data_IF_768643312957
#
_entry.id   IF_768643312957
#
_cell.length_a   1.000
_cell.length_b   1.000
_cell.length_c   1.000
_cell.angle_alpha   90.00
_cell.angle_beta   90.00
_cell.angle_gamma   90.00
#
_symmetry.space_group_name_H-M   'P 1'
#
loop_
_entity.id
_entity.type
_entity.pdbx_description
1 polymer ?
#
# COMPACT_ATOMS: atom_id res chain seq x y z
N UNK A 1 24.02 0.63 -11.69
CA UNK A 1 23.25 1.91 -12.93
C UNK A 1 22.49 0.99 -13.54
N UNK A 2 21.18 1.77 -13.47
CA UNK A 2 20.27 1.45 -14.27
C UNK A 2 20.60 1.95 -15.96
N UNK A 3 20.62 1.08 -16.66
CA UNK A 3 20.72 1.04 -18.10
C UNK A 3 19.51 2.16 -18.78
N UNK A 4 19.92 3.04 -19.81
CA UNK A 4 19.42 3.92 -20.42
C UNK A 4 17.66 3.38 -20.95
N UNK A 5 17.42 1.97 -21.29
CA UNK A 5 16.09 1.13 -22.04
C UNK A 5 15.38 0.91 -20.22
N UNK A 6 16.06 0.60 -19.51
CA UNK A 6 15.67 0.86 -17.68
C UNK A 6 15.05 1.88 -17.55
N UNK A 7 15.36 2.94 -17.58
CA UNK A 7 14.83 4.80 -17.51
C UNK A 7 13.62 4.86 -18.31
N UNK A 8 13.80 4.64 -19.51
CA UNK A 8 12.42 4.60 -20.45
C UNK A 8 11.25 3.91 -20.09
N UNK A 9 11.79 2.88 -19.78
CA UNK A 9 10.59 1.66 -19.49
C UNK A 9 9.81 2.03 -18.33
N UNK A 10 10.80 2.59 -17.21
CA UNK A 10 10.13 2.79 -16.03
C UNK A 10 9.45 4.48 -16.12
N UNK A 11 9.90 5.36 -17.06
CA UNK A 11 9.63 6.68 -17.34
C UNK A 11 7.66 6.26 -18.23
N UNK A 12 7.90 5.19 -18.94
CA UNK A 12 6.41 4.73 -19.83
C UNK A 12 5.64 4.30 -18.62
N UNK A 13 5.91 3.76 -17.85
CA UNK A 13 4.91 2.49 -16.94
C UNK A 13 4.55 3.79 -15.67
N UNK A 14 5.26 4.94 -15.95
CA UNK A 14 4.90 5.92 -14.89
C UNK A 14 3.89 6.69 -15.73
N UNK A 15 3.92 6.94 -16.52
CA UNK A 15 2.80 7.73 -17.50
C UNK A 15 1.64 7.13 -17.81
N UNK A 16 1.76 5.89 -18.04
CA UNK A 16 0.61 4.60 -18.17
C UNK A 16 0.03 4.64 -16.49
N UNK A 17 0.72 4.53 -15.65
CA UNK A 17 -0.09 4.60 -13.85
C UNK A 17 -0.36 5.59 -13.86
N UNK A 18 -0.36 7.26 -14.41
CA UNK A 18 -0.78 8.78 -14.23
C UNK A 18 -1.83 8.82 -14.71
N UNK A 19 -1.83 8.18 -15.75
CA UNK A 19 -3.22 8.27 -17.14
C UNK A 19 -4.30 7.35 -16.33
N UNK A 20 -4.21 5.88 -15.72
CA UNK A 20 -4.90 5.16 -15.41
C UNK A 20 -5.78 6.06 -13.99
N UNK A 21 -5.09 6.50 -13.51
CA UNK A 21 -5.28 7.35 -12.31
C UNK A 21 -6.13 8.65 -12.73
N UNK A 22 -5.90 9.45 -13.33
CA UNK A 22 -6.63 10.51 -14.12
C UNK A 22 -7.88 10.21 -14.55
N UNK A 23 -8.01 9.09 -14.95
CA UNK A 23 -9.17 8.44 -16.25
C UNK A 23 -9.99 7.78 -15.26
N UNK A 24 -9.70 7.44 -13.95
CA UNK A 24 -10.29 6.60 -12.84
C UNK A 24 -11.29 7.49 -12.15
N UNK A 25 -10.31 8.73 -12.04
CA UNK A 25 -10.89 9.97 -11.53
C UNK A 25 -11.73 10.77 -11.79
N UNK A 26 -11.97 10.57 -13.45
CA UNK A 26 -12.95 10.96 -14.02
C UNK A 26 -14.23 10.28 -14.23
N UNK A 27 -14.00 9.29 -14.42
CA UNK A 27 -15.35 8.07 -14.65
C UNK A 27 -15.91 7.60 -13.95
N UNK A 28 -14.39 7.23 -12.30
CA UNK A 28 -15.27 5.91 -11.68
C UNK A 28 -15.38 4.71 -11.99
N UNK A 29 -15.18 3.84 -13.37
CA UNK A 29 -15.70 3.25 -13.82
C UNK A 29 -14.49 2.29 -14.88
N UNK A 30 -13.31 1.32 -14.41
CA UNK A 30 -12.52 0.81 -14.89
C UNK A 30 -12.99 -0.20 -16.07
N UNK A 31 -13.82 -0.69 -16.33
CA UNK A 31 -14.22 -1.11 -17.37
C UNK A 31 -14.48 0.03 -18.79
N UNK A 32 -14.47 0.77 -18.18
CA UNK A 32 -15.09 2.07 -19.49
C UNK A 32 -13.52 2.55 -20.26
N UNK A 33 -13.01 2.09 -19.41
CA UNK A 33 -11.38 2.62 -20.14
C UNK A 33 -11.27 1.09 -21.06
N UNK A 34 -10.65 1.71 -21.97
CA UNK A 34 -9.99 0.79 -23.34
C UNK A 34 -8.53 1.26 -23.23
N UNK A 35 -7.79 0.24 -23.31
CA UNK A 35 -5.93 0.19 -23.68
C UNK A 35 -6.17 1.57 -24.74
N UNK A 36 -6.40 1.77 -25.67
CA UNK A 36 -6.44 2.72 -26.28
C UNK A 36 -6.47 4.51 -25.80
N UNK A 37 -7.58 4.52 -24.66
CA UNK A 37 -7.71 5.52 -24.55
C UNK A 37 -6.76 5.96 -23.03
N UNK A 38 -6.83 4.84 -22.60
CA UNK A 38 -5.06 4.57 -21.26
C UNK A 38 -4.44 5.36 -21.81
N UNK A 39 -3.80 4.57 -23.47
CA UNK A 39 -2.23 5.12 -24.13
C UNK A 39 -2.28 6.62 -24.55
N UNK A 40 -3.61 6.96 -25.11
CA UNK A 40 -3.77 8.39 -26.02
C UNK A 40 -3.56 9.16 -24.52
N UNK A 41 -3.93 8.59 -23.40
CA UNK A 41 -4.11 10.05 -22.08
C UNK A 41 -2.64 10.35 -21.68
N UNK A 42 -1.87 8.85 -21.84
CA UNK A 42 -0.32 8.65 -21.33
C UNK A 42 0.77 9.61 -22.23
N UNK A 43 0.03 9.61 -23.54
CA UNK A 43 0.89 10.25 -24.75
C UNK A 43 1.90 9.02 -24.92
N UNK A 44 1.11 7.64 -25.27
CA UNK A 44 2.09 6.46 -25.58
C UNK A 44 1.21 6.07 -26.62
N UNK A 45 1.86 5.13 -27.51
CA UNK A 45 0.66 4.29 -28.68
C UNK A 45 0.42 2.81 -28.10
N UNK A 46 -0.66 2.30 -28.78
CA UNK A 46 -1.04 0.89 -27.95
C UNK A 46 0.10 0.56 -28.14
N UNK A 47 0.91 0.48 -29.67
CA UNK A 47 1.77 -0.67 -29.57
C UNK A 47 2.92 -0.89 -27.96
N UNK A 48 3.28 0.22 -27.56
CA UNK A 48 3.85 0.65 -26.14
C UNK A 48 3.39 -0.04 -25.46
N UNK A 49 1.81 0.42 -24.98
CA UNK A 49 0.85 -0.48 -24.04
C UNK A 49 1.66 -2.26 -24.10
N UNK A 50 1.15 -2.32 -24.90
CA UNK A 50 1.13 -4.25 -25.37
C UNK A 50 3.10 -3.98 -24.92
N UNK A 51 3.81 -3.32 -25.09
CA UNK A 51 5.11 -4.11 -24.51
C UNK A 51 5.00 -3.72 -23.42
N UNK A 52 4.79 -3.00 -22.44
CA UNK A 52 4.95 -3.91 -21.07
C UNK A 52 3.78 -4.66 -20.40
N UNK A 53 2.60 -4.41 -20.84
CA UNK A 53 0.88 -5.13 -20.35
C UNK A 53 0.81 -5.81 -21.68
N UNK A 54 0.52 -7.54 -21.56
CA UNK A 54 -0.11 -8.01 -22.46
C UNK A 54 -1.78 -7.80 -22.45
N UNK A 55 -2.55 -7.20 -21.24
CA UNK A 55 -3.52 -7.07 -21.17
C UNK A 55 -3.74 -5.93 -20.24
N UNK A 56 -5.58 -5.11 -20.18
CA UNK A 56 -5.69 -4.30 -19.30
C UNK A 56 -5.56 -4.46 -17.42
N UNK A 57 -5.73 -5.80 -17.88
CA UNK A 57 -6.28 -6.17 -16.43
C UNK A 57 -5.02 -6.55 -15.67
N UNK A 58 -3.80 -7.44 -16.50
CA UNK A 58 -2.70 -6.96 -15.92
C UNK A 58 -1.75 -5.85 -15.45
N UNK A 59 -2.22 -5.06 -16.01
CA UNK A 59 -1.94 -3.62 -15.76
C UNK A 59 -2.45 -3.05 -14.80
N UNK A 60 -3.90 -3.56 -14.52
CA UNK A 60 -4.76 -3.14 -13.53
C UNK A 60 -4.21 -3.64 -12.06
N UNK A 61 -3.46 -4.80 -12.19
CA UNK A 61 -2.69 -5.46 -11.01
C UNK A 61 -1.35 -5.07 -10.77
N UNK A 62 -0.58 -4.53 -12.44
CA UNK A 62 0.80 -3.39 -11.66
C UNK A 62 0.87 -2.42 -11.28
N UNK A 63 -0.31 -1.86 -11.29
CA UNK A 63 -1.11 -0.62 -10.56
C UNK A 63 -1.74 -0.54 -9.37
N UNK A 64 -2.25 -1.61 -9.12
CA UNK A 64 -2.38 -1.42 -7.65
C UNK A 64 -0.97 -1.79 -6.86
N UNK A 65 -0.11 -2.88 -7.34
CA UNK A 65 1.23 -3.33 -6.98
C UNK A 65 1.88 -1.75 -6.36
N UNK A 66 1.89 -0.79 -7.94
CA UNK A 66 2.63 0.32 -7.67
C UNK A 66 2.21 0.98 -6.93
N UNK A 67 0.98 0.95 -6.57
CA UNK A 67 0.31 2.20 -5.27
C UNK A 67 0.53 1.77 -4.01
N UNK A 68 0.61 0.21 -3.95
CA UNK A 68 0.95 -0.62 -2.20
C UNK A 68 2.73 -0.51 -2.30
N UNK A 69 3.13 -0.58 -2.79
CA UNK A 69 4.51 -0.24 -2.97
C UNK A 69 4.62 1.29 -2.37
N UNK A 70 3.95 2.26 -2.75
CA UNK A 70 4.25 3.15 -2.90
C UNK A 70 4.13 3.82 -1.50
N UNK A 71 3.13 3.39 -0.56
CA UNK A 71 2.27 3.59 0.86
C UNK A 71 3.56 2.74 1.59
N UNK A 72 4.15 1.49 1.01
CA UNK A 72 5.27 1.07 1.80
C UNK A 72 6.44 2.11 2.19
N UNK A 73 6.59 2.22 0.79
CA UNK A 73 8.02 2.90 0.91
C UNK A 73 8.23 4.53 1.47
N UNK A 74 6.63 5.11 1.71
CA UNK A 74 6.71 6.34 2.32
C UNK A 74 6.37 6.00 3.97
N UNK A 75 5.94 5.01 4.27
CA UNK A 75 5.49 4.28 5.49
C UNK A 75 6.88 3.21 6.59
N UNK A 76 7.30 2.38 5.82
CA UNK A 76 8.31 1.88 6.07
C UNK A 76 9.80 2.02 6.84
N UNK A 77 10.38 2.24 7.77
CA UNK A 77 11.80 2.90 7.83
C UNK A 77 12.35 1.54 8.27
N UNK A 78 14.00 1.72 8.54
CA UNK A 78 14.51 1.03 8.96
C UNK A 78 15.19 1.61 10.81
N UNK A 79 15.08 0.93 11.83
CA UNK A 79 15.19 1.67 12.90
C UNK A 79 17.05 1.07 12.85
N UNK A 80 17.79 2.08 12.92
CA UNK A 80 19.27 1.38 14.06
C UNK A 80 19.63 1.14 14.79
N UNK A 81 20.21 -0.07 15.29
CA UNK A 81 20.30 -0.24 16.58
C UNK A 81 22.00 -0.44 16.53
N UNK A 82 22.86 0.03 17.61
CA UNK A 82 24.28 -0.51 17.96
C UNK A 82 24.41 -1.79 18.34
N UNK A 83 23.50 -2.92 18.98
CA UNK A 83 23.73 -4.06 18.85
C UNK A 83 22.59 -4.94 18.18
N UNK A 84 21.78 -4.82 17.50
CA UNK A 84 20.86 -5.75 16.64
C UNK A 84 21.14 -5.31 15.37
N UNK A 85 20.91 -5.96 14.61
CA UNK A 85 20.55 -5.87 12.48
C UNK A 85 19.21 -5.05 12.29
N UNK A 86 19.44 -3.77 11.80
CA UNK A 86 18.32 -2.96 11.47
C UNK A 86 17.28 -3.58 11.18
N UNK A 87 16.18 -3.46 11.87
CA UNK A 87 14.86 -4.16 10.98
C UNK A 87 13.79 -2.97 10.63
N UNK A 88 12.83 -3.57 9.98
CA UNK A 88 11.50 -2.64 9.61
C UNK A 88 10.06 -2.20 10.91
N UNK A 89 10.22 -0.75 10.72
CA UNK A 89 9.16 -0.39 11.29
C UNK A 89 8.28 0.63 10.48
N UNK A 90 7.06 -0.16 10.31
CA UNK A 90 5.20 1.01 9.69
C UNK A 90 5.37 1.55 10.73
N UNK A 91 5.74 2.96 9.95
CA UNK A 91 5.31 4.38 10.60
C UNK A 91 3.63 5.19 10.17
N UNK A 92 2.87 4.80 11.28
CA UNK A 92 1.47 5.11 11.37
C UNK A 92 0.94 6.46 10.81
N UNK A 93 1.53 7.61 11.53
CA UNK A 93 1.19 9.19 11.01
C UNK A 93 1.93 9.25 9.51
N UNK A 94 3.28 8.65 8.82
CA UNK A 94 3.34 8.56 7.63
C UNK A 94 2.51 7.83 7.02
N UNK A 95 2.02 6.75 7.22
CA UNK A 95 1.20 6.06 6.20
C UNK A 95 -0.21 7.29 6.21
N UNK A 96 -1.00 7.75 7.55
CA UNK A 96 -1.81 8.38 7.15
C UNK A 96 -2.13 9.66 6.83
N UNK A 97 -0.61 10.27 6.60
CA UNK A 97 -0.39 11.07 5.97
C UNK A 97 0.03 11.21 4.48
N UNK A 98 0.51 9.87 4.14
CA UNK A 98 0.71 9.50 2.78
C UNK A 98 -0.71 9.51 1.60
N UNK A 99 -1.76 8.65 3.22
CA UNK A 99 -3.15 8.57 2.32
C UNK A 99 -3.77 9.58 2.10
N UNK A 100 -3.45 11.04 2.90
CA UNK A 100 -4.27 12.40 2.66
C UNK A 100 -3.68 12.63 1.86
N UNK A 101 -2.55 12.62 1.27
CA UNK A 101 -2.18 13.23 -0.02
C UNK A 101 -2.55 12.53 -0.81
N UNK A 102 -2.95 11.00 -1.14
CA UNK A 102 -2.98 10.47 -2.22
C UNK A 102 -4.85 9.73 -2.36
N UNK A 103 -5.02 10.66 -1.36
CA UNK A 103 -6.62 10.05 -1.27
C UNK A 103 -7.07 9.83 -2.56
N UNK A 104 -7.48 10.60 -3.66
CA UNK A 104 -7.94 10.23 -4.49
C UNK A 104 -7.76 9.21 -5.46
N UNK A 105 -6.54 9.19 -5.54
CA UNK A 105 -5.90 8.03 -6.63
C UNK A 105 -6.02 7.01 -6.15
N UNK A 106 -5.70 6.36 -4.78
CA UNK A 106 -5.91 5.49 -3.51
C UNK A 106 -7.27 4.80 -3.91
N UNK A 107 -8.33 6.09 -3.74
CA UNK A 107 -9.65 5.63 -3.74
C UNK A 107 -10.46 5.17 -5.14
N UNK A 108 -9.39 5.90 -5.90
CA UNK A 108 -10.04 5.32 -7.49
C UNK A 108 -9.74 3.52 -7.39
N UNK A 109 -8.46 3.32 -7.06
CA UNK A 109 -7.77 2.11 -7.43
C UNK A 109 -9.06 0.95 -6.50
N UNK A 110 -9.26 1.36 -5.36
CA UNK A 110 -9.99 0.67 -4.50
C UNK A 110 -11.16 0.11 -5.07
N UNK A 111 -11.53 1.33 -5.38
CA UNK A 111 -13.19 0.87 -6.08
C UNK A 111 -13.17 -0.12 -6.79
N UNK A 112 -12.06 -0.25 -7.76
CA UNK A 112 -11.93 -0.80 -9.33
C UNK A 112 -12.20 -2.62 -8.29
N UNK A 113 -10.93 -2.41 -7.67
CA UNK A 113 -10.19 -4.00 -6.74
C UNK A 113 -9.95 -3.77 -5.79
N UNK A 114 -11.13 -3.75 -4.72
CA UNK A 114 -10.58 -3.71 -3.05
C UNK A 114 -9.90 -5.21 -3.00
N UNK A 115 -10.01 -6.22 -3.35
CA UNK A 115 -10.04 -7.58 -2.99
C UNK A 115 -8.44 -7.86 -3.47
N UNK A 116 -7.70 -7.49 -4.85
CA UNK A 116 -6.48 -7.35 -4.65
C UNK A 116 -5.74 -6.18 -4.28
N UNK A 117 -6.18 -4.94 -3.93
CA UNK A 117 -5.35 -4.16 -3.11
C UNK A 117 -4.83 -4.55 -1.49
N UNK A 118 -6.56 -5.04 -1.08
CA UNK A 118 -6.16 -5.76 0.25
C UNK A 118 -4.74 -6.70 0.20
N UNK A 119 -4.96 -7.72 -0.59
CA UNK A 119 -4.03 -8.79 -0.99
C UNK A 119 -2.28 -8.87 -1.18
N UNK A 120 -2.58 -7.14 -2.09
CA UNK A 120 -1.05 -6.91 -2.53
C UNK A 120 -0.48 -6.07 -1.05
N UNK A 121 -1.63 -5.54 -0.54
CA UNK A 121 -0.84 -4.85 1.06
C UNK A 121 -0.62 -5.59 1.99
N UNK A 122 -1.43 -6.84 2.35
CA UNK A 122 -1.66 -8.14 3.45
C UNK A 122 0.12 -8.72 2.47
N UNK A 123 0.71 -8.66 1.68
CA UNK A 123 1.64 -9.99 1.04
C UNK A 123 3.06 -8.48 1.33
N UNK A 124 2.68 -7.62 1.28
CA UNK A 124 4.16 -7.01 2.08
C UNK A 124 4.31 -6.20 3.31
N UNK A 125 2.90 -6.30 3.93
CA UNK A 125 2.95 -6.27 5.10
C UNK A 125 3.67 -7.36 6.22
N UNK A 126 3.51 -8.73 5.34
CA UNK A 126 3.56 -9.69 5.95
C UNK A 126 5.06 -9.94 5.91
N UNK A 127 5.47 -9.46 5.01
CA UNK A 127 6.92 -9.66 4.33
C UNK A 127 7.72 -8.70 5.72
N UNK A 128 7.13 -7.45 5.44
CA UNK A 128 8.25 -7.01 6.70
C UNK A 128 7.67 -6.77 8.22
N UNK A 129 6.75 -7.67 8.59
CA UNK A 129 6.65 -8.41 9.82
C UNK A 129 7.26 -9.17 9.89
N UNK A 130 7.56 -10.23 9.03
CA UNK A 130 8.28 -11.47 9.27
C UNK A 130 9.62 -11.25 9.26
N UNK A 131 10.82 -9.94 8.50
CA UNK A 131 11.42 -9.42 9.06
C UNK A 131 11.93 -9.41 10.49
N UNK A 132 10.66 -7.99 10.83
CA UNK A 132 10.59 -7.20 12.24
C UNK A 132 10.70 -9.02 13.48
N UNK A 133 9.87 -9.96 13.03
CA UNK A 133 9.67 -10.76 13.93
C UNK A 133 10.97 -11.57 13.87
N UNK A 134 11.64 -11.89 12.98
CA UNK A 134 12.77 -12.65 13.17
C UNK A 134 14.28 -12.37 13.66
N UNK A 135 13.99 -10.81 13.54
CA UNK A 135 15.30 -9.93 13.93
C UNK A 135 14.97 -9.79 15.24
N UNK A 136 13.51 -9.89 15.63
CA UNK A 136 13.63 -9.55 17.56
C UNK A 136 12.93 -10.90 18.15
N UNK A 137 13.59 -11.80 17.44
CA UNK A 137 13.31 -13.25 17.69
C UNK A 137 11.47 -13.35 18.21
N UNK A 138 10.76 -12.68 17.71
CA UNK A 138 9.01 -13.32 17.84
C UNK A 138 8.94 -14.25 17.75
N UNK A 139 7.84 -15.41 18.60
CA UNK A 139 7.70 -16.54 17.98
C UNK A 139 6.52 -16.67 16.72
N UNK A 140 6.01 -17.13 16.26
CA UNK A 140 4.95 -17.62 15.15
C UNK A 140 4.01 -17.56 15.95
N UNK A 141 3.58 -18.31 17.15
CA UNK A 141 2.61 -17.88 17.78
C UNK A 141 2.73 -16.74 19.53
N UNK A 142 1.78 -16.10 19.28
CA UNK A 142 1.43 -14.92 20.22
C UNK A 142 0.14 -15.61 20.74
N UNK A 143 0.35 -15.83 22.43
CA UNK A 143 -0.70 -15.98 22.85
C UNK A 143 -2.07 -16.40 22.68
N UNK A 144 -1.39 -17.53 21.85
CA UNK A 144 -2.19 -18.74 20.82
C UNK A 144 -2.67 -18.68 19.55
N UNK A 145 -2.38 -17.32 19.00
CA UNK A 145 -3.30 -16.61 17.72
C UNK A 145 -1.65 -17.06 17.30
N UNK A 146 -2.07 -17.46 15.78
CA UNK A 146 -1.07 -17.73 14.73
C UNK A 146 -0.48 -16.05 14.04
N UNK A 147 0.77 -15.99 13.87
CA UNK A 147 1.15 -14.61 13.49
C UNK A 147 0.74 -13.99 12.01
N UNK A 148 0.25 -15.25 11.07
CA UNK A 148 -0.32 -14.77 10.22
C UNK A 148 -2.01 -14.63 10.07
N UNK A 149 -2.43 -14.97 11.23
CA UNK A 149 -4.14 -14.49 11.59
C UNK A 149 -3.52 -12.57 12.46
N UNK A 150 -2.58 -12.69 13.18
CA UNK A 150 -2.59 -11.09 13.45
C UNK A 150 -2.49 -10.29 12.62
N UNK A 151 -1.54 -11.02 11.27
CA UNK A 151 -1.38 -9.90 10.54
C UNK A 151 -2.27 -9.39 9.44
N UNK A 152 -3.09 -10.64 8.99
CA UNK A 152 -4.53 -10.64 8.28
C UNK A 152 -5.27 -9.51 9.03
N UNK A 153 -5.53 -9.98 10.19
CA UNK A 153 -6.50 -9.01 10.99
C UNK A 153 -6.17 -7.18 11.07
N UNK A 154 -4.82 -7.21 10.89
CA UNK A 154 -3.82 -6.02 10.99
C UNK A 154 -4.00 -5.46 9.41
N UNK A 155 -4.17 -5.90 9.20
CA UNK A 155 -4.27 -5.40 7.19
C UNK A 155 -5.02 -4.88 6.69
N UNK A 156 -6.38 -5.88 7.23
CA UNK A 156 -7.37 -5.69 6.74
C UNK A 156 -8.50 -4.76 7.66
N UNK A 157 -7.91 -4.74 8.91
CA UNK A 157 -8.47 -3.21 9.59
C UNK A 157 -8.43 -2.04 9.29
N UNK A 158 -6.71 -1.90 9.32
CA UNK A 158 -6.06 -0.82 8.20
C UNK A 158 -6.34 -0.19 7.07
N UNK A 159 -7.07 -1.19 6.45
CA UNK A 159 -7.23 -0.41 4.95
C UNK A 159 -8.43 -0.25 5.03
N UNK A 160 -9.63 -1.36 5.35
CA UNK A 160 -11.31 -0.88 5.66
C UNK A 160 -11.28 0.94 6.61
N UNK A 161 -10.41 0.60 7.82
CA UNK A 161 -10.10 1.71 8.37
C UNK A 161 -9.67 3.11 8.01
N UNK A 162 -8.61 3.00 6.43
CA UNK A 162 -8.14 3.99 6.34
C UNK A 162 -9.06 4.60 4.60
N UNK A 163 -9.94 3.63 4.31
CA UNK A 163 -10.76 3.50 3.41
C UNK A 163 -12.24 4.46 3.88
N UNK A 164 -12.72 4.04 4.97
CA UNK A 164 -13.43 4.60 5.65
C UNK A 164 -13.25 6.00 5.99
N UNK A 165 -12.07 6.56 6.27
CA UNK A 165 -11.84 7.91 6.49
C UNK A 165 -11.69 8.28 5.29
N UNK A 166 -10.85 8.08 4.28
CA UNK A 166 -11.15 8.68 2.75
C UNK A 166 -11.88 9.17 2.20
N UNK A 167 -13.29 8.24 2.62
CA UNK A 167 -15.07 8.74 2.11
C UNK A 167 -15.51 10.01 2.91
N UNK A 168 -14.82 10.17 4.14
CA UNK A 168 -15.43 11.34 5.11
C UNK A 168 -15.17 12.82 3.93
N UNK A 169 -16.44 13.57 4.66
CA UNK A 169 -16.00 14.89 3.69
C UNK A 169 -15.23 16.01 4.53
N UNK A 170 -15.50 15.46 6.36
CA UNK A 170 -14.26 16.37 7.28
C UNK A 170 -13.45 15.41 7.63
N UNK A 171 -12.48 14.75 7.35
CA UNK A 171 -11.64 13.83 7.37
C UNK A 171 -10.80 14.23 8.93
N UNK A 172 -10.74 13.61 10.15
CA UNK A 172 -9.54 13.48 11.11
C UNK A 172 -8.52 13.95 10.38
N UNK A 173 -7.22 14.61 10.98
CA UNK A 173 -5.90 14.83 11.24
C UNK A 173 -4.85 13.83 11.29
N UNK A 174 -4.33 13.41 10.13
CA UNK A 174 -3.72 11.87 10.27
C UNK A 174 -3.00 11.59 11.18
N UNK A 175 -2.69 12.97 12.33
CA UNK A 175 -1.92 12.39 13.32
C UNK A 175 -3.02 11.48 14.20
N UNK A 176 -4.32 12.09 14.63
CA UNK A 176 -5.67 11.50 15.28
C UNK A 176 -5.89 10.37 14.60
N UNK A 177 -5.92 9.69 13.74
CA UNK A 177 -6.20 8.61 13.08
C UNK A 177 -4.77 7.98 13.29
N UNK A 178 -3.69 7.69 12.80
CA UNK A 178 -2.83 6.95 13.30
C UNK A 178 -2.72 6.54 15.04
N UNK A 179 -3.37 7.38 16.28
CA UNK A 179 -3.47 7.25 17.48
C UNK A 179 -4.75 6.73 17.92
N UNK A 180 -5.68 6.94 16.92
CA UNK A 180 -6.80 6.13 16.99
C UNK A 180 -6.98 4.40 16.87
N UNK A 181 -6.11 4.72 15.41
CA UNK A 181 -6.32 3.14 14.60
C UNK A 181 -5.08 2.24 15.77
N UNK A 182 -3.66 3.30 16.64
CA UNK A 182 -3.01 1.90 17.33
C UNK A 182 -3.72 1.79 18.74
N UNK A 183 -4.42 2.73 19.01
CA UNK A 183 -5.07 2.23 20.20
C UNK A 183 -6.92 1.35 19.95
N UNK A 184 -7.46 0.93 18.91
CA UNK A 184 -8.08 0.60 18.35
C UNK A 184 -7.65 -0.71 18.24
N UNK A 185 -6.33 -1.28 17.28
CA UNK A 185 -5.75 -2.27 16.78
C UNK A 185 -5.19 -3.16 17.82
N UNK A 186 -4.25 -2.47 18.69
CA UNK A 186 -3.22 -2.46 19.26
C UNK A 186 -3.23 -2.89 20.58
N UNK A 187 -4.21 -1.86 21.55
CA UNK A 187 -4.48 -1.77 23.02
C UNK A 187 -5.50 -3.04 23.01
N UNK A 188 -6.30 -3.49 22.46
CA UNK A 188 -7.38 -4.53 22.85
C UNK A 188 -7.29 -6.42 22.34
N UNK A 189 -6.25 -6.26 21.27
CA UNK A 189 -5.63 -8.07 20.52
C UNK A 189 -4.89 -8.31 21.68
N UNK A 190 -5.38 -9.55 22.25
CA UNK A 190 -4.07 -10.19 23.21
C UNK A 190 -3.09 -10.81 21.82
N UNK A 191 -2.01 -10.41 22.34
CA UNK A 191 -0.51 -10.33 21.37
C UNK A 191 -0.20 -9.36 20.82
N UNK A 192 -1.04 -8.25 20.16
CA UNK A 192 -0.29 -7.10 19.59
C UNK A 192 0.37 -6.29 20.08
N UNK A 193 0.77 -6.37 21.31
CA UNK A 193 1.68 -5.57 22.16
C UNK A 193 2.98 -6.29 21.72
N UNK A 194 3.73 -7.37 21.39
CA UNK A 194 4.50 -8.11 20.95
C UNK A 194 5.02 -7.51 19.35
N UNK A 195 3.94 -6.57 18.56
CA UNK A 195 4.29 -5.88 17.44
C UNK A 195 4.07 -4.43 17.41
N UNK A 196 4.26 -3.55 19.04
CA UNK A 196 4.72 -2.60 19.29
C UNK A 196 5.94 -1.89 18.94
N UNK A 197 6.58 -2.17 18.72
CA UNK A 197 7.72 -1.97 18.24
C UNK A 197 7.86 -2.22 16.29
N UNK A 198 6.91 -2.66 15.80
CA UNK A 198 6.74 -2.40 14.58
C UNK A 198 5.74 -1.57 13.93
N UNK A 199 5.00 -0.99 14.47
CA UNK A 199 3.77 -0.33 14.46
C UNK A 199 4.07 0.70 15.61
N UNK A 200 4.92 2.00 14.73
CA UNK A 200 5.53 3.29 15.63
C UNK A 200 3.82 4.56 15.23
N UNK A 201 4.05 4.97 15.65
CA UNK A 201 3.18 6.31 15.74
C UNK A 201 4.05 7.36 16.08
N UNK A 202 4.92 7.95 15.97
CA UNK A 202 5.68 9.34 16.20
C UNK A 202 6.44 9.46 14.79
#
# INVERSE_FOLDING_TARGET
>A
LATETDRRTLKTRGQLYQALLALLNQTHDFDQLTVALIAQTAGVTRSTFYLHYPDKATFLDAAIETASKGLFEACVTYTYSDQYADYPVFNLQRAFFYLSQHRLDLLALINVDREGFLAGFKQLLMGYINEFTRINAIPDIINHLPLEMLTRFLSTNFIDFAWRWAILEDPESPMALAQLFKEISMLHIPGAESLNGFFIGE
#
